data_IF_073390951863
#
_entry.id   IF_073390951863
#
_cell.length_a   1.000
_cell.length_b   1.000
_cell.length_c   1.000
_cell.angle_alpha   90.00
_cell.angle_beta   90.00
_cell.angle_gamma   90.00
#
_symmetry.space_group_name_H-M   'P 1'
#
loop_
_entity.id
_entity.type
_entity.pdbx_description
1 polymer ?
#
# COMPACT_ATOMS: atom_id res chain seq x y z
N UNK A 1 -2.59 11.66 1.79
CA UNK A 1 -0.83 12.30 1.46
C UNK A 1 -1.21 14.15 1.47
N UNK A 2 0.14 14.54 2.42
CA UNK A 2 -0.08 16.35 2.01
C UNK A 2 1.32 16.57 1.15
N UNK A 3 0.90 16.80 -0.02
CA UNK A 3 1.42 16.93 -1.16
C UNK A 3 2.16 18.53 -1.33
N UNK A 4 1.80 19.46 -0.39
CA UNK A 4 2.85 20.46 -0.20
C UNK A 4 3.62 20.63 0.83
N UNK A 5 4.25 19.61 1.02
CA UNK A 5 5.32 19.14 2.38
C UNK A 5 5.37 17.69 2.64
N UNK A 6 5.71 16.83 1.17
CA UNK A 6 6.00 15.42 1.13
C UNK A 6 6.96 15.12 1.85
N UNK A 7 8.11 15.78 2.05
CA UNK A 7 9.08 15.36 2.86
C UNK A 7 9.41 16.30 4.01
N UNK A 8 8.73 16.52 4.82
CA UNK A 8 8.48 16.89 6.00
C UNK A 8 9.27 18.22 5.99
N UNK A 9 9.38 18.77 5.54
CA UNK A 9 10.11 20.14 5.68
C UNK A 9 10.04 21.36 6.51
N UNK A 10 8.56 21.91 6.29
CA UNK A 10 7.71 22.91 7.06
C UNK A 10 6.91 22.10 8.38
N UNK A 11 6.39 20.87 8.70
CA UNK A 11 6.18 19.88 9.57
C UNK A 11 6.69 19.08 10.51
N UNK A 12 6.53 18.56 11.78
CA UNK A 12 7.31 17.67 12.00
C UNK A 12 7.25 16.51 11.93
N UNK A 13 8.35 15.68 11.35
CA UNK A 13 8.33 14.66 11.43
C UNK A 13 7.79 13.46 12.07
N UNK A 14 6.93 12.69 12.19
CA UNK A 14 6.27 11.58 12.41
C UNK A 14 6.19 10.39 11.95
N UNK A 15 6.97 9.04 12.44
CA UNK A 15 7.50 8.42 11.64
C UNK A 15 6.22 7.72 11.01
N UNK A 16 5.01 7.08 11.84
CA UNK A 16 4.02 6.66 11.39
C UNK A 16 3.03 7.29 9.92
N UNK A 17 3.40 8.67 10.33
CA UNK A 17 2.56 9.37 8.81
C UNK A 17 3.80 9.25 7.62
N UNK A 18 4.96 9.23 7.78
CA UNK A 18 5.61 9.11 6.99
C UNK A 18 5.12 8.11 6.37
N UNK A 19 5.38 6.63 7.21
CA UNK A 19 5.24 5.33 6.88
C UNK A 19 3.53 5.50 5.96
N UNK A 20 2.79 5.94 6.47
CA UNK A 20 1.37 5.79 5.88
C UNK A 20 1.21 6.78 4.35
N UNK A 21 1.84 7.73 4.43
CA UNK A 21 2.18 8.26 3.44
C UNK A 21 3.02 7.97 2.28
N UNK A 22 4.00 7.16 2.84
CA UNK A 22 4.73 6.65 2.01
C UNK A 22 3.95 5.12 1.35
N UNK A 23 3.03 4.40 1.85
CA UNK A 23 2.71 3.34 1.25
C UNK A 23 1.37 3.80 0.45
N UNK A 24 0.42 4.65 0.76
CA UNK A 24 -0.29 5.53 -0.10
C UNK A 24 0.09 5.88 -1.16
N UNK A 25 1.45 6.32 -1.15
CA UNK A 25 2.07 6.75 -2.88
C UNK A 25 2.13 5.61 -3.49
N UNK A 26 2.56 4.39 -2.87
CA UNK A 26 2.56 3.61 -3.55
C UNK A 26 1.18 2.99 -4.50
N UNK A 27 0.28 3.08 -3.88
CA UNK A 27 -0.84 2.65 -4.49
C UNK A 27 -1.29 4.15 -4.94
N UNK A 28 -1.09 5.03 -5.31
CA UNK A 28 -1.75 6.30 -6.12
C UNK A 28 -0.47 5.93 -7.24
N UNK A 29 0.55 5.27 -7.25
CA UNK A 29 1.38 4.88 -8.44
C UNK A 29 1.14 3.82 -9.22
N UNK A 30 0.61 3.12 -8.64
CA UNK A 30 -0.09 2.27 -9.36
C UNK A 30 -1.02 2.17 -10.46
N UNK A 31 -1.92 3.24 -10.00
CA UNK A 31 -3.35 3.65 -10.28
C UNK A 31 -2.54 4.90 -11.67
N UNK A 32 -1.90 5.60 -11.75
CA UNK A 32 -1.30 6.16 -12.73
C UNK A 32 -0.50 5.78 -13.65
N UNK A 33 0.19 4.66 -13.25
CA UNK A 33 1.27 4.15 -13.76
C UNK A 33 0.43 2.97 -14.92
N UNK A 34 -0.88 2.40 -14.19
CA UNK A 34 -1.81 1.76 -14.93
C UNK A 34 -2.53 2.58 -16.20
N UNK A 35 -2.96 4.31 -15.89
CA UNK A 35 -3.20 4.86 -17.12
C UNK A 35 -2.37 5.49 -17.01
N UNK A 36 -1.45 5.61 -17.84
CA UNK A 36 -0.25 5.75 -18.57
C UNK A 36 0.59 4.75 -19.51
N UNK A 37 0.74 3.63 -18.97
CA UNK A 37 0.90 2.64 -19.43
C UNK A 37 0.25 0.93 -20.31
N UNK A 38 -0.71 1.64 -19.68
CA UNK A 38 -2.05 0.61 -19.87
C UNK A 38 -2.49 0.24 -21.33
N UNK A 39 -2.04 1.13 -22.66
CA UNK A 39 -2.64 1.24 -23.61
C UNK A 39 -0.87 0.52 -24.46
N UNK A 40 0.12 0.32 -23.47
CA UNK A 40 1.26 -0.84 -24.11
C UNK A 40 1.05 -1.48 -23.20
N UNK A 41 -0.07 -2.66 -22.93
CA UNK A 41 -0.57 -3.58 -22.39
C UNK A 41 0.26 -4.08 -20.71
N UNK A 42 0.59 -2.64 -20.34
CA UNK A 42 1.26 -2.67 -19.00
C UNK A 42 0.18 -2.83 -17.89
N UNK A 43 0.36 -3.46 -17.11
CA UNK A 43 -0.65 -2.88 -15.78
C UNK A 43 -0.25 -2.68 -14.67
N UNK A 44 -0.73 -2.21 -13.89
CA UNK A 44 0.62 -2.02 -12.50
C UNK A 44 -0.66 -1.79 -11.47
N UNK A 45 -0.72 -2.74 -10.39
CA UNK A 45 -1.43 -3.15 -9.25
C UNK A 45 -0.58 -2.88 -8.02
N UNK A 46 -1.09 -2.34 -7.03
CA UNK A 46 -0.36 -2.60 -5.33
C UNK A 46 -0.88 -3.55 -4.74
N UNK A 47 -0.73 -4.27 -3.46
CA UNK A 47 -0.77 -5.16 -2.77
C UNK A 47 -0.31 -4.92 -1.22
N UNK A 48 -1.00 -5.36 -0.20
CA UNK A 48 -0.56 -5.66 0.95
C UNK A 48 0.09 -7.08 1.38
N UNK A 49 1.16 -7.17 1.58
CA UNK A 49 1.46 -9.14 2.16
C UNK A 49 0.59 -9.40 3.39
N UNK A 50 0.13 -8.20 4.11
CA UNK A 50 -0.21 -8.85 5.09
C UNK A 50 0.57 -8.56 6.56
N UNK A 51 0.69 -9.03 7.77
CA UNK A 51 1.75 -9.25 8.54
C UNK A 51 2.48 -10.38 8.19
N UNK A 52 3.77 -10.31 8.04
CA UNK A 52 4.80 -11.44 7.18
C UNK A 52 5.70 -10.94 8.56
N UNK A 53 5.96 -12.38 9.14
CA UNK A 53 7.28 -12.62 10.06
C UNK A 53 8.39 -12.73 9.24
N UNK A 54 9.08 -11.80 9.42
CA UNK A 54 10.37 -11.21 8.65
C UNK A 54 11.44 -10.50 9.48
N UNK A 55 12.93 -10.73 9.01
CA UNK A 55 14.11 -9.81 9.23
C UNK A 55 13.53 -8.09 9.43
N UNK A 56 12.54 -8.02 8.99
CA UNK A 56 11.81 -6.17 8.74
C UNK A 56 11.58 -5.90 10.29
N UNK A 57 10.80 -6.49 11.04
CA UNK A 57 10.27 -6.38 12.21
C UNK A 57 11.83 -6.06 13.80
N UNK A 58 13.06 -6.47 12.62
CA UNK A 58 14.14 -6.24 13.74
C UNK A 58 14.77 -4.95 14.40
N UNK A 59 13.68 -3.66 14.36
CA UNK A 59 14.19 -2.89 14.43
C UNK A 59 12.44 -2.36 15.26
N UNK A 60 11.35 -3.06 15.32
CA UNK A 60 10.30 -2.55 15.90
C UNK A 60 10.67 -2.62 17.11
N UNK A 61 10.26 -1.65 18.00
CA UNK A 61 10.46 -2.07 19.62
C UNK A 61 8.46 -3.11 19.69
N UNK A 62 9.30 -3.69 21.14
CA UNK A 62 7.63 -4.12 21.67
C UNK A 62 6.32 -3.43 21.83
N UNK A 63 6.46 -2.38 21.87
CA UNK A 63 5.47 -1.03 22.21
C UNK A 63 5.09 -0.89 21.04
N UNK A 64 5.88 -0.90 19.84
CA UNK A 64 5.44 -0.46 18.60
C UNK A 64 4.81 -1.71 17.95
N UNK A 65 4.64 -2.81 18.47
CA UNK A 65 4.38 -4.07 18.24
C UNK A 65 2.72 -4.02 18.18
N UNK A 66 2.91 -3.94 20.02
CA UNK A 66 1.62 -3.75 20.61
C UNK A 66 0.72 -2.80 20.07
N UNK A 67 1.19 -1.27 19.57
CA UNK A 67 0.32 0.04 19.08
C UNK A 67 -0.42 -1.18 17.84
N UNK A 68 0.35 -2.08 16.75
CA UNK A 68 0.21 -2.30 15.47
C UNK A 68 -0.74 -3.46 16.44
N UNK A 69 -0.76 -3.94 16.88
CA UNK A 69 -1.74 -5.30 17.38
C UNK A 69 -3.36 -5.27 17.36
N UNK A 70 -3.31 -3.77 17.85
CA UNK A 70 -4.74 -3.25 18.17
C UNK A 70 -5.59 -3.09 17.05
N UNK A 71 -4.79 -3.28 15.82
CA UNK A 71 -4.89 -2.30 14.52
C UNK A 71 -5.25 -3.89 13.64
N UNK A 72 -4.78 -4.88 13.70
CA UNK A 72 -4.56 -6.50 13.01
C UNK A 72 -5.13 -7.51 13.81
N UNK A 73 -5.77 -7.47 14.56
CA UNK A 73 -6.54 -8.69 15.17
C UNK A 73 -7.77 -9.28 13.93
N UNK A 74 -7.90 -10.86 13.77
CA UNK A 74 -9.04 -10.96 13.47
C UNK A 74 -10.33 -10.45 14.81
N UNK A 75 -11.47 -10.55 14.19
CA UNK A 75 -12.90 -10.39 15.10
C UNK A 75 -13.30 -11.56 16.29
N UNK A 76 -12.08 -12.59 16.09
CA UNK A 76 -11.66 -13.24 17.65
C UNK A 76 -10.80 -12.38 18.25
N UNK A 77 -9.79 -11.43 18.33
CA UNK A 77 -9.05 -10.56 18.84
C UNK A 77 -7.51 -11.58 18.60
N UNK A 78 -7.90 -12.47 17.67
CA UNK A 78 -6.54 -13.55 17.25
C UNK A 78 -5.70 -12.95 16.48
N UNK A 79 -4.56 -12.66 16.61
CA UNK A 79 -3.62 -11.71 15.46
C UNK A 79 -2.54 -13.14 15.41
N UNK A 80 -2.83 -12.97 14.16
CA UNK A 80 -1.72 -14.38 13.38
C UNK A 80 -0.69 -13.76 12.48
N UNK A 81 0.59 -14.02 12.68
CA UNK A 81 1.69 -14.16 11.77
C UNK A 81 1.24 -14.80 10.37
N UNK A 82 1.48 -14.03 9.02
CA UNK A 82 1.99 -15.06 8.06
C UNK A 82 3.21 -15.67 8.37
N UNK A 83 3.18 -17.15 7.03
CA UNK A 83 4.72 -17.11 6.69
C UNK A 83 5.15 -16.13 5.65
N UNK A 84 5.91 -16.54 4.95
CA UNK A 84 6.65 -15.58 4.04
C UNK A 84 6.08 -16.34 2.38
N UNK A 85 5.74 -17.47 2.55
CA UNK A 85 5.14 -18.25 1.48
C UNK A 85 3.54 -17.37 1.63
N UNK A 86 2.94 -17.07 2.47
CA UNK A 86 1.71 -16.69 2.78
C UNK A 86 1.71 -14.87 2.43
N UNK A 87 3.12 -14.44 2.76
CA UNK A 87 3.26 -13.34 2.60
C UNK A 87 3.30 -12.83 0.81
N UNK A 88 3.78 -13.96 0.12
CA UNK A 88 4.47 -14.08 -0.97
C UNK A 88 3.15 -14.03 -1.99
N UNK A 89 1.85 -14.73 -1.72
CA UNK A 89 0.57 -15.35 -2.40
C UNK A 89 -0.01 -14.39 -2.85
N UNK A 90 -0.58 -12.87 -2.69
CA UNK A 90 -0.62 -12.09 -3.62
C UNK A 90 0.16 -11.55 -4.86
N UNK A 91 1.81 -11.32 -4.69
CA UNK A 91 2.54 -10.98 -5.38
C UNK A 91 2.45 -11.94 -6.62
N UNK A 92 2.41 -13.41 -5.95
CA UNK A 92 2.42 -14.57 -7.09
C UNK A 92 1.21 -14.45 -7.32
N UNK A 93 0.55 -14.07 -7.57
CA UNK A 93 -1.11 -14.31 -7.66
C UNK A 93 -1.56 -12.71 -9.01
N UNK A 94 -0.85 -11.98 -8.63
CA UNK A 94 -0.67 -10.58 -9.52
C UNK A 94 0.19 -10.82 -10.32
N UNK A 95 1.29 -11.42 -10.42
CA UNK A 95 1.83 -11.82 -11.17
C UNK A 95 1.74 -12.41 -12.34
N UNK A 96 0.92 -13.98 -12.13
CA UNK A 96 1.21 -15.27 -12.79
C UNK A 96 -0.26 -15.20 -12.85
N UNK A 97 -1.76 -15.24 -12.69
CA UNK A 97 -3.05 -15.24 -12.82
C UNK A 97 -3.33 -14.72 -14.01
N UNK A 98 -3.78 -15.70 -14.94
CA UNK A 98 -4.37 -15.36 -16.28
C UNK A 98 -5.90 -14.58 -16.03
N UNK A 99 -6.78 -14.42 -14.58
CA UNK A 99 -8.15 -13.95 -14.07
C UNK A 99 -7.57 -12.58 -14.11
N UNK A 100 -6.27 -12.00 -14.42
CA UNK A 100 -5.63 -10.43 -13.45
C UNK A 100 -5.66 -10.08 -14.98
N UNK A 101 -5.56 -10.44 -16.22
CA UNK A 101 -5.07 -9.81 -17.51
C UNK A 101 -6.05 -9.05 -17.91
N UNK A 102 -5.07 -7.68 -18.02
CA UNK A 102 -5.85 -6.27 -18.21
C UNK A 102 -6.02 -5.53 -16.79
N UNK A 103 -5.77 -6.35 -16.04
CA UNK A 103 -6.71 -5.60 -14.73
C UNK A 103 -5.59 -4.57 -14.02
N UNK A 104 -5.27 -3.49 -13.77
CA UNK A 104 -4.57 -2.98 -13.48
C UNK A 104 -5.03 -1.54 -12.33
N UNK A 105 -3.97 -0.59 -11.79
CA UNK A 105 -4.57 0.18 -10.65
C UNK A 105 -5.53 -0.35 -9.64
N UNK A 106 -5.49 -1.42 -9.15
CA UNK A 106 -6.29 -1.61 -8.30
C UNK A 106 -5.22 -1.88 -6.57
N UNK A 107 -5.95 -2.61 -5.51
CA UNK A 107 -5.42 -2.91 -4.40
C UNK A 107 -5.75 -4.34 -4.09
N UNK A 108 -4.69 -5.06 -3.72
CA UNK A 108 -4.78 -6.55 -3.67
C UNK A 108 -4.54 -6.74 -1.74
N UNK A 109 -5.66 -7.62 -1.40
CA UNK A 109 -5.00 -7.83 -0.04
C UNK A 109 -5.31 -9.27 0.08
N UNK A 110 -4.81 -10.46 0.55
CA UNK A 110 -5.06 -12.10 1.14
C UNK A 110 -5.60 -12.66 -0.36
N UNK A 111 -5.01 -12.02 -1.39
CA UNK A 111 -5.62 -12.72 -2.65
C UNK A 111 -6.56 -12.80 -3.77
N UNK A 112 -7.20 -11.33 -3.14
CA UNK A 112 -8.20 -10.55 -3.47
C UNK A 112 -7.82 -8.70 -3.40
N UNK A 113 -8.90 -8.42 -4.81
CA UNK A 113 -9.23 -6.69 -4.95
C UNK A 113 -9.81 -6.58 -3.53
N UNK A 114 -8.99 -5.52 -2.67
CA UNK A 114 -9.62 -5.35 -1.67
C UNK A 114 -11.00 -4.51 -1.68
N UNK A 115 -11.64 -4.36 -1.14
CA UNK A 115 -13.26 -3.35 -0.98
C UNK A 115 -12.56 -2.15 0.00
N UNK A 116 -13.29 -1.19 -0.01
CA UNK A 116 -13.46 -0.08 0.62
C UNK A 116 -13.12 0.12 2.09
N UNK A 117 -11.82 0.20 2.58
CA UNK A 117 -11.31 0.41 4.09
C UNK A 117 -12.62 0.45 5.03
N UNK A 118 -12.28 -0.36 6.03
CA UNK A 118 -12.98 -1.02 6.83
C UNK A 118 -12.14 -0.22 8.65
N UNK A 119 -13.01 0.77 9.08
CA UNK A 119 -12.53 1.34 9.96
C UNK A 119 -11.88 0.44 11.30
N UNK A 120 -10.97 0.44 11.80
CA UNK A 120 -10.28 -0.40 13.08
C UNK A 120 -10.07 -1.84 12.77
N UNK A 121 -10.03 -2.45 11.55
CA UNK A 121 -9.51 -3.78 11.13
C UNK A 121 -8.64 -3.59 10.18
N UNK A 122 -7.57 -2.75 9.70
CA UNK A 122 -6.28 -2.49 8.82
C UNK A 122 -6.70 -2.97 7.70
N UNK A 123 -8.00 -3.64 7.24
CA UNK A 123 -8.67 -3.66 5.93
C UNK A 123 -8.90 -3.07 4.89
N UNK A 124 -9.31 -3.33 3.67
CA UNK A 124 -9.52 -2.32 2.44
C UNK A 124 -8.69 -1.06 2.03
N UNK A 125 -8.90 -0.18 1.53
CA UNK A 125 -8.47 0.84 0.53
C UNK A 125 -9.35 2.00 0.71
N UNK A 126 -8.71 2.90 1.21
CA UNK A 126 -9.17 4.25 1.38
C UNK A 126 -9.26 5.08 -0.12
N UNK A 127 -10.41 5.42 0.16
CA UNK A 127 -10.83 6.15 -1.55
C UNK A 127 -9.99 7.19 -1.66
N UNK A 128 -9.18 7.92 -0.89
CA UNK A 128 -8.39 8.55 -1.57
C UNK A 128 -7.33 8.42 -2.21
N UNK A 129 -6.65 6.69 -1.61
CA UNK A 129 -5.44 6.47 -2.15
C UNK A 129 -5.74 5.74 -3.32
N UNK A 130 -6.92 5.91 -4.52
CA UNK A 130 -7.12 5.47 -5.75
C UNK A 130 -8.18 6.30 -6.17
N UNK A 131 -7.33 7.81 -5.83
CA UNK A 131 -8.01 8.77 -6.21
C UNK A 131 -7.36 9.61 -7.79
N UNK A 132 -7.46 9.55 -8.85
CA UNK A 132 -6.86 9.53 -10.15
C UNK A 132 -6.24 11.01 -10.20
N UNK A 133 -7.00 11.93 -9.55
CA UNK A 133 -6.06 13.86 -9.09
C UNK A 133 -5.24 13.62 -8.16
N UNK A 134 -5.23 12.70 -7.15
CA UNK A 134 -3.94 12.63 -5.82
C UNK A 134 -3.03 11.80 -7.04
N UNK A 135 -2.80 10.73 -7.86
CA UNK A 135 -2.30 9.93 -8.18
C UNK A 135 -1.50 10.34 -9.42
N UNK A 136 -2.01 11.56 -10.49
CA UNK A 136 -1.39 12.39 -11.03
C UNK A 136 -0.71 13.41 -10.43
N UNK A 137 -1.18 13.98 -9.57
CA UNK A 137 -0.51 14.76 -8.53
C UNK A 137 0.85 14.41 -8.17
N UNK A 138 0.48 13.36 -7.53
CA UNK A 138 2.16 12.57 -7.35
C UNK A 138 2.84 12.17 -8.12
N UNK A 139 2.70 11.44 -9.40
CA UNK A 139 3.43 11.88 -10.51
C UNK A 139 4.14 12.98 -10.71
N UNK A 140 3.76 13.70 -10.87
CA UNK A 140 3.95 15.02 -11.89
C UNK A 140 5.17 15.34 -10.41
N UNK A 141 4.66 15.47 -9.01
CA UNK A 141 5.81 15.69 -7.98
C UNK A 141 6.93 14.95 -8.36
N UNK A 142 7.02 13.77 -8.49
CA UNK A 142 7.90 12.91 -8.29
C UNK A 142 8.70 13.09 -9.67
N UNK A 143 7.96 13.37 -10.89
CA UNK A 143 9.08 13.77 -11.96
C UNK A 143 10.37 14.48 -11.62
N UNK A 144 9.42 15.91 -11.05
CA UNK A 144 10.54 17.18 -10.26
C UNK A 144 11.44 16.68 -9.27
N UNK A 145 11.00 15.99 -8.74
CA UNK A 145 11.65 15.83 -7.13
C UNK A 145 13.12 15.01 -8.28
N UNK A 146 13.20 14.32 -9.26
CA UNK A 146 13.69 13.33 -9.94
C UNK A 146 14.56 14.06 -10.87
N UNK A 147 13.94 15.56 -11.18
CA UNK A 147 15.05 16.80 -12.43
C UNK A 147 15.74 17.53 -11.58
N UNK A 148 15.54 17.92 -10.24
CA UNK A 148 16.39 18.29 -9.41
C UNK A 148 17.64 17.76 -8.42
#
# INVERSE_FOLDING_TARGET
>A
MVFGDIHFLNRRYEPWDAYAQSKTANVLFAVEATRRWGGDGITVNALQPGTVRSNLQRYITDEDLERTRVHIEDENGSFHWKTPEQGAATSVLLATSPLLQGIGGRYFEDCNQAGPSQPGTGRGVAPYALDPDAATRLWEISLQTLAS
#
